data_IF_933166095507
#
_entry.id   IF_933166095507
#
_cell.length_a   1.000
_cell.length_b   1.000
_cell.length_c   1.000
_cell.angle_alpha   90.00
_cell.angle_beta   90.00
_cell.angle_gamma   90.00
#
_symmetry.space_group_name_H-M   'P 1'
#
loop_
_entity.id
_entity.type
_entity.pdbx_description
1 polymer ?
#
# COMPACT_ATOMS: atom_id res chain seq x y z
N UNK A 1 12.70 24.51 -3.25
CA UNK A 1 11.90 23.38 -3.63
C UNK A 1 10.30 23.25 -3.61
N UNK A 2 9.54 22.46 -4.48
CA UNK A 2 8.13 22.74 -4.83
C UNK A 2 8.39 21.39 -3.98
N UNK A 3 7.46 20.32 -3.43
CA UNK A 3 6.55 19.17 -3.86
C UNK A 3 5.81 19.33 -4.72
N UNK A 4 5.93 17.49 -5.25
CA UNK A 4 5.49 17.03 -6.17
C UNK A 4 3.84 16.81 -5.80
N UNK A 5 3.26 17.10 -6.17
CA UNK A 5 1.63 16.32 -5.48
C UNK A 5 1.28 15.31 -6.60
N UNK A 6 0.58 14.10 -6.79
CA UNK A 6 -0.26 13.21 -7.51
C UNK A 6 -1.81 13.18 -7.00
N UNK A 7 -2.83 13.43 -8.02
CA UNK A 7 -4.19 13.63 -7.36
C UNK A 7 -4.77 12.97 -8.52
N UNK A 8 -5.60 11.84 -8.26
CA UNK A 8 -6.41 11.05 -9.06
C UNK A 8 -8.29 10.70 -8.42
N UNK A 9 -8.87 11.04 -9.00
CA UNK A 9 -10.60 10.95 -9.11
C UNK A 9 -10.68 9.57 -9.60
N UNK A 10 -11.32 8.58 -9.27
CA UNK A 10 -12.42 7.52 -9.82
C UNK A 10 -12.86 6.87 -9.01
N UNK A 11 -14.05 5.85 -9.26
CA UNK A 11 -14.87 5.03 -8.99
C UNK A 11 -14.26 3.59 -8.38
N UNK A 12 -12.61 3.35 -8.92
CA UNK A 12 -12.11 2.23 -8.54
C UNK A 12 -10.96 2.61 -7.74
N UNK A 13 -10.81 2.23 -6.37
CA UNK A 13 -9.45 2.55 -5.48
C UNK A 13 -8.39 1.81 -5.99
N UNK A 14 -8.41 0.93 -5.99
CA UNK A 14 -6.88 -0.37 -6.47
C UNK A 14 -6.30 0.71 -7.32
N UNK A 15 -7.32 0.94 -8.41
CA UNK A 15 -7.06 1.60 -9.94
C UNK A 15 -6.48 3.17 -9.73
N UNK A 16 -7.06 3.77 -9.06
CA UNK A 16 -6.69 5.57 -8.57
C UNK A 16 -5.97 5.21 -7.62
N UNK A 17 -5.27 4.10 -6.64
CA UNK A 17 -3.92 4.30 -6.35
C UNK A 17 -2.64 3.97 -7.30
N UNK A 18 -2.85 3.26 -7.60
CA UNK A 18 -1.91 2.67 -9.01
C UNK A 18 -1.30 3.67 -9.87
N UNK A 19 -2.50 4.66 -10.37
CA UNK A 19 -2.57 5.60 -11.21
C UNK A 19 -2.05 6.70 -10.48
N UNK A 20 -2.13 7.11 -9.07
CA UNK A 20 -1.46 8.10 -8.39
C UNK A 20 -0.04 7.75 -8.26
N UNK A 21 0.60 6.46 -7.86
CA UNK A 21 2.08 6.42 -8.01
C UNK A 21 2.74 6.58 -9.02
N UNK A 22 1.88 5.73 -10.54
CA UNK A 22 2.38 5.89 -11.67
C UNK A 22 3.11 7.47 -11.82
N UNK A 23 2.23 8.76 -11.94
CA UNK A 23 2.39 10.29 -11.97
C UNK A 23 3.78 10.64 -10.92
N UNK A 24 3.97 9.49 -10.17
CA UNK A 24 5.23 10.05 -9.16
C UNK A 24 6.25 9.22 -9.39
N UNK A 25 6.19 8.02 -10.60
CA UNK A 25 6.77 7.31 -11.05
C UNK A 25 8.75 6.93 -10.27
N UNK A 26 8.98 8.36 -11.17
CA UNK A 26 10.37 8.12 -11.26
C UNK A 26 11.05 8.84 -10.08
N UNK A 27 10.76 9.51 -8.66
CA UNK A 27 10.32 9.60 -7.61
C UNK A 27 10.49 8.64 -6.68
N UNK A 28 9.82 7.73 -6.63
CA UNK A 28 9.74 6.16 -6.29
C UNK A 28 10.65 5.22 -6.79
N UNK A 29 10.87 4.83 -7.70
CA UNK A 29 11.83 3.83 -8.45
C UNK A 29 12.93 3.94 -8.33
N UNK A 30 13.57 5.37 -8.09
CA UNK A 30 14.89 5.61 -7.93
C UNK A 30 15.59 5.56 -6.55
N UNK A 31 14.67 4.95 -5.65
CA UNK A 31 14.90 5.21 -4.03
C UNK A 31 14.69 3.35 -3.89
N UNK A 32 13.89 2.83 -4.64
CA UNK A 32 13.41 1.36 -4.18
C UNK A 32 13.78 0.44 -5.16
N UNK A 33 14.32 0.37 -6.23
CA UNK A 33 14.97 -0.42 -6.99
C UNK A 33 16.25 -1.22 -6.03
N UNK A 34 16.21 -2.36 -6.28
CA UNK A 34 17.17 -3.46 -5.84
C UNK A 34 17.13 -3.23 -4.14
N UNK A 35 15.99 -2.68 -3.14
CA UNK A 35 15.82 -2.42 -1.92
C UNK A 35 14.70 -3.21 -1.35
N UNK A 36 15.07 -3.66 0.14
CA UNK A 36 14.02 -4.70 0.37
C UNK A 36 12.91 -2.75 1.14
N UNK A 37 11.60 -3.75 0.48
CA UNK A 37 10.36 -2.12 0.73
C UNK A 37 9.37 -3.01 1.95
N UNK A 38 9.42 -2.29 2.59
CA UNK A 38 7.68 -2.26 3.75
C UNK A 38 7.05 -1.74 3.29
N UNK A 39 5.89 -2.41 3.40
CA UNK A 39 4.12 -1.64 3.53
C UNK A 39 3.98 -1.79 4.78
N UNK A 40 3.60 -0.34 5.56
CA UNK A 40 3.38 -0.28 6.83
C UNK A 40 1.92 0.63 6.54
N UNK A 41 0.47 -0.83 6.65
CA UNK A 41 -0.65 0.29 6.80
C UNK A 41 -1.08 0.91 7.74
N UNK A 42 -1.83 1.20 8.08
CA UNK A 42 -2.74 1.67 9.30
C UNK A 42 -3.57 0.38 9.28
N UNK A 43 -3.34 -0.35 10.92
CA UNK A 43 -4.28 -0.92 11.14
C UNK A 43 -4.33 -1.22 12.62
N UNK A 44 -5.59 -0.82 12.89
CA UNK A 44 -5.63 -0.57 14.12
C UNK A 44 -7.12 -1.82 14.98
N UNK A 45 -7.88 -2.05 14.24
CA UNK A 45 -8.58 -3.37 15.19
C UNK A 45 -9.29 -3.94 13.73
N UNK A 46 -9.24 -4.67 13.29
CA UNK A 46 -9.64 -5.93 11.97
C UNK A 46 -11.26 -6.21 12.27
N UNK A 47 -11.91 -5.87 13.42
CA UNK A 47 -13.22 -5.42 13.99
C UNK A 47 -14.01 -4.64 13.53
N UNK A 48 -13.39 -3.45 13.28
CA UNK A 48 -13.80 -1.90 13.03
C UNK A 48 -13.14 -1.91 11.56
N UNK A 49 -13.49 -2.16 10.30
CA UNK A 49 -13.16 -1.45 9.12
C UNK A 49 -12.34 -0.66 8.62
N UNK A 50 -13.33 0.61 9.24
CA UNK A 50 -13.09 1.81 8.90
C UNK A 50 -12.01 2.14 9.90
N UNK A 51 -11.27 1.54 10.99
CA UNK A 51 -9.92 1.90 11.29
C UNK A 51 -8.69 1.13 10.80
N UNK A 52 -8.94 0.67 9.36
CA UNK A 52 -7.90 -0.11 8.88
C UNK A 52 -7.70 0.39 7.41
N UNK A 53 -6.61 0.84 6.55
CA UNK A 53 -6.31 0.80 5.47
C UNK A 53 -7.27 -0.24 4.61
N UNK A 54 -7.76 0.16 3.67
CA UNK A 54 -8.78 -0.99 2.88
C UNK A 54 -7.65 -1.60 2.19
N UNK A 55 -7.77 -2.74 2.01
CA UNK A 55 -7.42 -3.83 1.48
C UNK A 55 -6.89 -3.83 -0.65
N UNK A 56 -7.96 -2.90 -1.29
CA UNK A 56 -7.73 -2.30 -2.65
C UNK A 56 -6.81 -1.20 -2.64
N UNK A 57 -6.70 -0.35 -1.46
CA UNK A 57 -5.46 0.57 -1.62
C UNK A 57 -3.72 -0.32 -1.59
N UNK A 58 -3.60 -1.27 -0.44
CA UNK A 58 -2.56 -2.04 -0.94
C UNK A 58 -2.85 -2.89 -2.34
N UNK A 59 -3.57 -3.55 -2.53
CA UNK A 59 -3.10 -3.91 -4.07
C UNK A 59 -3.10 -3.29 -5.15
N UNK A 60 -3.35 -1.19 -5.01
CA UNK A 60 -2.79 -0.62 -6.14
C UNK A 60 -1.66 -0.36 -5.41
N UNK A 61 -0.97 -0.48 -4.58
CA UNK A 61 0.34 -0.13 -4.33
C UNK A 61 1.51 -1.51 -4.72
N UNK A 62 0.74 -2.74 -4.29
CA UNK A 62 1.39 -3.87 -5.11
C UNK A 62 1.54 -4.28 -5.99
N UNK A 63 0.63 -3.50 -7.04
CA UNK A 63 0.15 -3.74 -8.55
C UNK A 63 0.88 -2.01 -9.32
N UNK A 64 1.73 -1.53 -8.87
CA UNK A 64 2.48 -0.45 -8.50
C UNK A 64 4.17 -0.85 -8.54
N UNK A 65 4.18 -1.43 -7.55
CA UNK A 65 5.36 -2.20 -7.08
C UNK A 65 5.86 -3.29 -8.16
N UNK A 66 4.80 -4.02 -8.52
CA UNK A 66 4.92 -5.19 -9.09
C UNK A 66 6.08 -5.11 -11.00
N UNK A 67 5.59 -3.66 -11.35
CA UNK A 67 6.22 -3.30 -12.10
C UNK A 67 7.18 -2.30 -12.50
N UNK A 68 7.92 -2.51 -10.95
CA UNK A 68 9.57 -1.80 -9.94
C UNK A 68 10.17 -3.40 -9.66
N UNK A 69 11.41 -3.18 -9.68
CA UNK A 69 12.09 -3.95 -9.28
C UNK A 69 13.00 -3.66 -7.40
N UNK A 70 11.98 -3.79 -6.84
CA UNK A 70 12.85 -3.97 -5.61
C UNK A 70 13.00 -5.56 -5.15
N UNK A 71 14.02 -5.23 -3.96
CA UNK A 71 14.44 -7.00 -3.67
C UNK A 71 13.64 -7.53 -3.18
N UNK A 72 12.91 -7.17 -2.35
CA UNK A 72 11.47 -8.22 -1.88
C UNK A 72 11.15 -6.71 -1.15
N UNK A 73 9.09 -7.49 -1.22
CA UNK A 73 8.37 -6.02 -0.85
C UNK A 73 7.70 -6.93 0.61
N UNK A 74 7.48 -6.21 1.69
CA UNK A 74 6.81 -6.91 2.99
C UNK A 74 5.23 -6.28 3.39
N UNK A 75 4.66 -6.92 3.98
CA UNK A 75 3.66 -6.54 4.41
C UNK A 75 3.86 -6.52 5.87
N UNK A 76 3.90 -5.06 6.84
CA UNK A 76 4.08 -5.47 8.34
C UNK A 76 2.78 -4.40 8.05
N UNK A 77 2.07 -5.56 8.58
CA UNK A 77 0.38 -5.23 9.06
C UNK A 77 0.41 -6.07 10.61
N UNK A 78 -0.49 -5.26 11.25
CA UNK A 78 -0.28 -5.51 12.67
C UNK A 78 -1.69 -5.25 12.94
N UNK A 79 -3.12 -5.97 13.82
CA UNK A 79 -4.05 -5.27 14.49
C UNK A 79 -4.24 -5.95 16.26
N UNK A 80 -5.14 -4.95 16.57
CA UNK A 80 -5.55 -5.38 18.28
C UNK A 80 -6.03 -6.46 17.75
N UNK A 81 -5.90 -7.47 17.55
CA UNK A 81 -6.82 -8.53 17.65
C UNK A 81 -6.10 -9.79 18.59
N UNK A 82 -7.29 -10.89 19.02
CA UNK A 82 -6.94 -11.44 20.67
C UNK A 82 -5.81 -12.74 19.75
N UNK A 83 -5.52 -13.05 18.39
CA UNK A 83 -5.37 -14.25 17.51
C UNK A 83 -4.47 -13.92 16.70
N UNK A 84 -2.92 -14.15 16.67
CA UNK A 84 -2.16 -13.87 15.21
C UNK A 84 -3.01 -14.22 13.68
N UNK A 85 -2.82 -13.40 12.75
CA UNK A 85 -3.16 -13.64 11.70
C UNK A 85 -4.84 -13.78 11.18
N UNK A 86 -5.49 -12.95 12.48
CA UNK A 86 -6.52 -12.96 12.17
C UNK A 86 -7.24 -11.55 11.47
N UNK A 87 -6.55 -10.71 11.78
CA UNK A 87 -5.81 -9.27 10.80
C UNK A 87 -6.34 -9.55 9.49
N UNK A 88 -5.07 -10.43 9.39
CA UNK A 88 -4.67 -10.82 7.53
C UNK A 88 -6.07 -11.43 7.53
N UNK A 89 -6.99 -12.65 7.86
CA UNK A 89 -7.93 -13.49 7.14
C UNK A 89 -9.25 -12.62 7.13
N UNK A 90 -9.21 -11.19 8.45
CA UNK A 90 -10.65 -10.38 7.67
C UNK A 90 -10.69 -9.33 6.78
N UNK A 91 -9.22 -8.97 6.78
CA UNK A 91 -8.57 -7.43 5.48
C UNK A 91 -8.32 -7.95 4.06
N UNK A 92 -7.60 -9.30 4.31
CA UNK A 92 -6.96 -9.58 3.14
C UNK A 92 -8.00 -11.05 2.60
#
# INVERSE_FOLDING_TARGET
>A
MKSKVALVKGDNRQDNIRKALELIKDDITSKIDGQDVILKPNCLSSSVPLSCTNVDALRGVLDFLSQLSPESTTIAETCRDSEPFESYKRLG
#
